data_IF_441986561169
#
_entry.id   IF_441986561169
#
_cell.length_a   1.000
_cell.length_b   1.000
_cell.length_c   1.000
_cell.angle_alpha   90.00
_cell.angle_beta   90.00
_cell.angle_gamma   90.00
#
_symmetry.space_group_name_H-M   'P 1'
#
loop_
_entity.id
_entity.type
_entity.pdbx_description
1 polymer ?
#
# COMPACT_ATOMS: atom_id res chain seq x y z
N UNK A 1 -15.78 31.93 0.51
CA UNK A 1 -16.27 30.65 0.96
C UNK A 1 -17.35 30.47 0.15
N UNK A 2 -16.86 29.09 -0.72
CA UNK A 2 -17.55 28.48 -1.34
C UNK A 2 -17.96 27.16 -0.60
N UNK A 3 -18.94 27.61 0.85
CA UNK A 3 -19.73 26.59 1.34
C UNK A 3 -19.98 25.56 0.57
N UNK A 4 -19.66 24.19 0.49
CA UNK A 4 -20.47 23.32 0.39
C UNK A 4 -20.79 23.30 2.10
N UNK A 5 -22.50 22.31 1.78
CA UNK A 5 -23.30 22.80 2.84
C UNK A 5 -22.93 21.06 3.71
N UNK A 6 -21.72 20.74 4.31
CA UNK A 6 -21.08 19.51 4.90
C UNK A 6 -21.78 19.58 6.13
N UNK A 7 -22.70 20.52 6.97
CA UNK A 7 -23.45 20.34 7.92
C UNK A 7 -24.40 19.52 7.91
N UNK A 8 -24.54 18.28 7.04
CA UNK A 8 -26.21 17.47 6.31
C UNK A 8 -25.08 15.79 6.73
N UNK A 9 -24.26 15.52 6.96
CA UNK A 9 -23.19 14.19 6.33
C UNK A 9 -23.64 14.13 8.01
N UNK A 10 -24.63 13.82 8.78
CA UNK A 10 -25.19 13.73 10.12
C UNK A 10 -25.29 12.33 10.78
N UNK A 11 -24.79 11.13 9.49
CA UNK A 11 -24.76 9.87 10.08
C UNK A 11 -23.81 9.18 9.19
N UNK A 12 -23.03 9.41 8.59
CA UNK A 12 -22.02 8.41 8.23
C UNK A 12 -21.58 7.43 8.61
N UNK A 13 -22.17 6.38 7.30
CA UNK A 13 -22.23 4.89 7.57
C UNK A 13 -20.60 4.51 7.88
N UNK A 14 -19.77 5.53 7.84
CA UNK A 14 -18.03 5.15 8.12
C UNK A 14 -17.51 5.15 9.12
N UNK A 15 -16.97 4.65 9.09
CA UNK A 15 -15.78 4.46 10.88
C UNK A 15 -14.99 6.09 11.26
N UNK A 16 -14.28 6.07 9.94
CA UNK A 16 -13.39 7.23 9.57
C UNK A 16 -13.38 7.93 8.53
N UNK A 17 -13.24 9.17 8.13
CA UNK A 17 -13.93 9.82 6.88
C UNK A 17 -12.61 11.05 7.19
N UNK A 18 -11.92 11.19 5.91
CA UNK A 18 -11.16 12.68 5.77
C UNK A 18 -11.13 12.79 4.23
N UNK A 19 -11.46 14.28 3.76
CA UNK A 19 -11.89 14.57 2.75
C UNK A 19 -11.11 15.72 2.71
N UNK A 20 -9.88 15.91 1.48
CA UNK A 20 -9.39 16.78 0.92
C UNK A 20 -9.57 17.37 -0.48
N UNK A 21 -9.63 18.49 -0.79
CA UNK A 21 -8.81 19.17 -2.15
C UNK A 21 -7.72 19.34 -2.59
N UNK A 22 -7.25 18.14 -3.84
CA UNK A 22 -6.29 18.20 -3.83
C UNK A 22 -5.48 19.39 -4.90
N UNK A 23 -6.35 19.98 -5.31
CA UNK A 23 -6.12 21.42 -6.29
C UNK A 23 -5.99 22.91 -4.96
N UNK A 24 -6.60 22.53 -4.15
CA UNK A 24 -6.68 23.78 -2.81
C UNK A 24 -5.68 23.62 -1.61
N UNK A 25 -5.23 22.23 -1.51
CA UNK A 25 -5.07 21.79 -0.32
C UNK A 25 -6.06 22.23 0.95
N UNK A 26 -7.59 21.78 0.75
CA UNK A 26 -8.16 22.18 1.47
C UNK A 26 -9.06 21.17 2.26
N UNK A 27 -8.95 21.08 4.03
CA UNK A 27 -9.69 20.13 3.96
C UNK A 27 -11.41 20.54 4.11
N UNK A 28 -12.00 19.21 3.52
CA UNK A 28 -13.55 19.14 3.32
C UNK A 28 -14.09 19.03 4.14
N UNK A 29 -13.97 17.71 4.64
CA UNK A 29 -14.78 17.30 6.03
C UNK A 29 -13.32 16.15 6.90
N UNK A 30 -14.21 16.25 7.53
CA UNK A 30 -13.74 15.31 8.33
C UNK A 30 -14.73 14.38 9.47
N UNK A 31 -14.18 13.28 9.94
CA UNK A 31 -15.19 12.54 10.76
C UNK A 31 -13.89 11.39 11.12
N UNK A 32 -13.92 11.48 12.82
CA UNK A 32 -12.73 10.38 13.22
C UNK A 32 -11.41 10.52 12.33
N UNK A 33 -10.89 11.86 11.97
CA UNK A 33 -9.74 11.06 11.29
C UNK A 33 -8.51 11.30 11.50
N UNK A 34 -8.07 10.90 12.61
CA UNK A 34 -7.13 10.27 13.64
C UNK A 34 -7.33 9.07 14.60
N UNK A 35 -8.40 8.63 14.20
CA UNK A 35 -8.13 7.35 15.23
C UNK A 35 -7.91 6.05 14.17
N UNK A 36 -7.06 5.35 14.62
CA UNK A 36 -6.85 4.32 14.44
C UNK A 36 -7.52 2.94 13.66
N UNK A 37 -7.05 2.54 12.39
CA UNK A 37 -8.33 1.75 12.16
C UNK A 37 -7.25 0.24 11.02
N UNK A 38 -7.77 -0.37 11.23
CA UNK A 38 -7.70 -1.60 10.27
C UNK A 38 -7.63 -1.25 8.59
N UNK A 39 -6.68 -0.83 8.05
CA UNK A 39 -6.33 -0.34 6.66
C UNK A 39 -6.84 -1.32 5.42
N UNK A 40 -7.06 -2.86 5.70
CA UNK A 40 -7.42 -3.53 4.54
C UNK A 40 -6.31 -3.24 3.22
N UNK A 41 -7.20 -3.91 2.12
CA UNK A 41 -6.48 -3.34 0.56
C UNK A 41 -5.89 -2.10 0.65
N UNK A 42 -6.16 -1.11 1.37
CA UNK A 42 -5.38 -0.34 1.15
C UNK A 42 -4.10 0.39 1.54
N UNK A 43 -3.14 -0.86 2.49
CA UNK A 43 -2.35 -1.11 2.81
C UNK A 43 -1.20 -1.39 0.82
N UNK A 44 -2.28 -1.44 0.02
CA UNK A 44 -1.26 -2.05 -1.13
C UNK A 44 -1.23 -0.44 -2.21
N UNK A 45 -1.43 0.54 -1.46
CA UNK A 45 -1.02 1.67 -1.76
C UNK A 45 0.33 2.19 -1.37
N UNK A 46 0.41 1.78 -0.40
CA UNK A 46 2.30 1.72 0.42
C UNK A 46 3.16 0.71 -0.65
N UNK A 47 2.55 -0.71 -0.81
CA UNK A 47 3.08 -1.66 -1.63
C UNK A 47 3.55 -1.42 -2.69
N UNK A 48 2.72 -0.31 -3.55
CA UNK A 48 2.71 0.15 -4.88
C UNK A 48 4.55 1.42 -4.73
N UNK A 49 4.36 2.30 -3.60
CA UNK A 49 4.90 3.23 -3.61
C UNK A 49 6.73 2.86 -3.59
N UNK A 50 6.30 1.67 -2.17
CA UNK A 50 8.03 0.80 -2.43
C UNK A 50 8.26 -0.01 -3.38
N UNK A 51 7.76 -0.18 -4.41
CA UNK A 51 8.07 -0.72 -5.68
C UNK A 51 8.18 -0.21 -6.40
N UNK A 52 7.84 0.92 -6.62
CA UNK A 52 8.05 1.83 -7.71
C UNK A 52 9.46 2.59 -7.41
N UNK A 53 9.90 2.62 -5.80
CA UNK A 53 10.78 3.57 -5.37
C UNK A 53 12.15 2.48 -5.66
N UNK A 54 12.13 1.63 -5.63
CA UNK A 54 12.80 0.29 -5.22
C UNK A 54 13.47 -0.27 -6.83
N UNK A 55 12.45 0.17 -7.95
CA UNK A 55 12.57 -0.49 -9.02
C UNK A 55 12.77 0.41 -10.14
N UNK A 56 13.65 0.60 -10.91
CA UNK A 56 13.99 1.50 -11.70
C UNK A 56 13.31 1.52 -13.04
N UNK A 57 13.11 0.54 -13.28
CA UNK A 57 12.62 0.05 -14.73
C UNK A 57 11.00 -1.04 -14.50
N UNK A 58 9.93 -0.84 -14.28
CA UNK A 58 9.24 -1.17 -13.77
C UNK A 58 7.92 -2.31 -14.90
N UNK A 59 8.63 -1.58 -16.46
CA UNK A 59 7.89 -2.01 -17.73
C UNK A 59 8.68 -3.51 -18.18
N UNK A 60 10.01 -3.46 -17.90
CA UNK A 60 10.41 -4.52 -18.24
C UNK A 60 11.73 -5.21 -17.27
N UNK A 61 11.86 -5.01 -16.13
CA UNK A 61 12.04 -5.65 -14.66
C UNK A 61 11.28 -7.19 -14.73
N UNK A 62 11.27 -7.97 -14.94
CA UNK A 62 10.54 -9.25 -14.42
C UNK A 62 11.07 -10.14 -13.27
N UNK A 63 10.01 -11.12 -12.82
CA UNK A 63 10.28 -11.61 -11.47
C UNK A 63 9.23 -12.70 -11.59
N UNK A 64 9.34 -14.00 -11.18
CA UNK A 64 8.73 -15.27 -11.34
C UNK A 64 7.41 -15.23 -9.78
N UNK A 65 6.62 -16.00 -9.78
CA UNK A 65 5.42 -16.13 -8.85
C UNK A 65 6.21 -17.09 -7.93
N UNK A 66 6.56 -16.70 -6.68
CA UNK A 66 7.54 -18.22 -5.75
C UNK A 66 6.53 -19.04 -5.39
N UNK A 67 7.00 -20.42 -5.23
CA UNK A 67 5.59 -21.36 -4.33
C UNK A 67 5.68 -20.73 -3.34
N UNK A 68 6.05 -19.96 -2.32
CA UNK A 68 5.77 -19.41 -0.60
C UNK A 68 4.33 -18.73 -0.65
N UNK A 69 3.88 -18.05 -2.25
CA UNK A 69 3.22 -17.40 -2.29
C UNK A 69 1.76 -17.75 -2.17
N UNK A 70 1.46 -19.28 -2.90
CA UNK A 70 0.33 -20.11 -2.87
C UNK A 70 0.02 -20.46 -1.06
N UNK A 71 1.44 -21.03 -0.54
CA UNK A 71 1.06 -21.73 0.76
C UNK A 71 0.98 -20.09 1.46
N UNK A 72 1.48 -18.82 1.89
CA UNK A 72 1.14 -18.18 2.66
C UNK A 72 0.10 -17.66 2.71
N UNK A 73 -1.23 -17.94 1.28
CA UNK A 73 -2.38 -17.15 1.33
C UNK A 73 -3.23 -18.16 1.18
N UNK A 74 -2.83 -19.75 1.06
CA UNK A 74 -3.51 -21.03 1.37
C UNK A 74 -4.83 -20.57 2.46
N UNK A 75 -6.05 -20.73 2.45
CA UNK A 75 -6.83 -20.88 3.41
C UNK A 75 -7.44 -19.59 3.85
N UNK A 76 -6.51 -18.27 3.44
CA UNK A 76 -7.08 -16.79 4.17
C UNK A 76 -8.02 -16.64 3.65
N UNK A 77 -8.86 -17.24 2.75
CA UNK A 77 -10.10 -16.29 1.67
C UNK A 77 -9.77 -14.93 1.19
N UNK A 78 -8.86 -14.31 0.91
CA UNK A 78 -8.20 -13.08 0.39
C UNK A 78 -8.47 -13.05 -0.83
N UNK A 79 -8.83 -11.61 -1.66
CA UNK A 79 -8.80 -11.24 -3.03
C UNK A 79 -7.53 -12.09 -3.85
N UNK A 80 -7.55 -12.69 -4.74
CA UNK A 80 -6.46 -13.29 -5.69
C UNK A 80 -6.89 -12.60 -6.99
N UNK A 81 -5.32 -12.23 -7.51
CA UNK A 81 -5.49 -12.17 -9.13
C UNK A 81 -5.45 -13.68 -9.51
N UNK A 82 -5.29 -14.29 -8.82
CA UNK A 82 -5.14 -15.87 -9.61
C UNK A 82 -4.14 -16.33 -10.69
N UNK A 83 -2.76 -15.49 -10.07
CA UNK A 83 -1.39 -15.96 -10.86
C UNK A 83 -0.90 -17.21 -9.99
N UNK A 84 -0.29 -18.02 -10.75
CA UNK A 84 0.27 -19.58 -10.72
C UNK A 84 1.82 -19.09 -10.42
N UNK A 85 2.27 -20.14 -9.13
CA UNK A 85 3.53 -20.34 -9.17
C UNK A 85 4.50 -20.70 -10.06
N UNK A 86 5.62 -20.11 -10.40
CA UNK A 86 6.33 -20.51 -11.84
C UNK A 86 6.13 -18.97 -13.21
N UNK A 87 4.75 -18.54 -12.63
CA UNK A 87 4.55 -17.87 -14.00
C UNK A 87 5.62 -16.31 -13.60
N UNK A 88 5.91 -15.64 -14.70
CA UNK A 88 6.55 -14.64 -15.15
C UNK A 88 5.65 -13.37 -15.44
N UNK A 89 6.02 -12.22 -14.73
CA UNK A 89 4.96 -11.07 -15.18
C UNK A 89 6.51 -10.56 -14.77
N UNK A 90 6.14 -9.21 -15.64
CA UNK A 90 6.86 -7.45 -15.25
C UNK A 90 6.34 -7.05 -13.92
N UNK A 91 7.19 -6.52 -13.45
CA UNK A 91 6.26 -5.35 -11.68
C UNK A 91 5.63 -4.35 -12.49
N UNK A 92 5.40 -4.21 -13.51
CA UNK A 92 4.51 -3.03 -14.34
C UNK A 92 2.76 -4.30 -14.12
N UNK A 93 2.71 -5.36 -14.91
CA UNK A 93 1.82 -6.40 -14.79
C UNK A 93 1.28 -6.74 -13.24
N UNK A 94 2.61 -6.92 -12.14
CA UNK A 94 2.21 -7.47 -11.13
C UNK A 94 1.48 -5.52 -10.52
N UNK A 95 1.70 -4.51 -10.48
CA UNK A 95 1.24 -3.73 -10.29
C UNK A 95 -0.12 -3.21 -10.43
N UNK A 96 -0.44 -4.01 -11.61
CA UNK A 96 -1.74 -3.59 -12.17
C UNK A 96 -2.67 -5.02 -11.53
N UNK A 97 -2.05 -5.95 -11.32
CA UNK A 97 -2.82 -6.93 -10.42
C UNK A 97 -2.76 -7.29 -9.56
N UNK A 98 -1.95 -6.21 -8.59
CA UNK A 98 -2.00 -5.94 -7.27
C UNK A 98 -3.16 -5.00 -6.96
N UNK A 99 -3.26 -3.89 -8.12
CA UNK A 99 -4.52 -2.77 -7.67
C UNK A 99 -6.05 -2.95 -8.09
N UNK A 100 -5.88 -3.24 -9.37
CA UNK A 100 -6.91 -3.60 -10.36
C UNK A 100 -8.34 -4.62 -9.81
N UNK A 101 -7.95 -5.89 -9.69
CA UNK A 101 -8.49 -6.62 -8.81
C UNK A 101 -8.24 -7.12 -6.83
N UNK A 102 -7.44 -5.99 -6.47
CA UNK A 102 -6.95 -6.15 -5.11
C UNK A 102 -6.08 -7.86 -4.91
N UNK A 103 -5.38 -7.75 -6.07
CA UNK A 103 -5.17 -9.42 -5.64
C UNK A 103 -3.55 -9.53 -4.84
N UNK A 104 -3.69 -10.12 -3.72
CA UNK A 104 -2.72 -10.44 -2.75
C UNK A 104 -1.80 -10.97 -2.96
N UNK A 105 -1.95 -12.30 -3.51
CA UNK A 105 -0.67 -13.22 -4.58
C UNK A 105 0.21 -12.01 -5.18
N UNK A 106 -0.38 -11.19 -6.33
CA UNK A 106 0.22 -9.86 -6.68
C UNK A 106 1.07 -9.41 -5.85
N UNK A 107 0.35 -9.19 -4.69
CA UNK A 107 1.17 -7.95 -3.43
C UNK A 107 2.21 -8.55 -3.00
N UNK A 108 2.21 -9.74 -2.22
CA UNK A 108 3.20 -10.79 -1.81
C UNK A 108 4.33 -11.12 -2.45
N UNK A 109 3.95 -11.18 -4.17
CA UNK A 109 5.20 -11.40 -5.10
C UNK A 109 5.67 -10.26 -5.61
N UNK A 110 5.17 -8.98 -5.34
CA UNK A 110 6.10 -7.96 -5.44
C UNK A 110 7.04 -7.88 -3.95
N UNK A 111 5.93 -8.00 -3.00
CA UNK A 111 7.07 -8.02 -1.68
C UNK A 111 7.97 -8.85 -1.47
N UNK A 112 7.94 -10.18 -1.84
CA UNK A 112 9.16 -10.86 -2.07
C UNK A 112 10.40 -10.89 -3.36
N UNK A 113 9.65 -9.81 -4.03
CA UNK A 113 10.76 -9.43 -5.39
C UNK A 113 11.62 -8.26 -4.37
N UNK A 114 10.78 -7.38 -3.93
CA UNK A 114 11.78 -6.45 -3.26
C UNK A 114 12.44 -6.76 -2.07
N UNK A 115 12.12 -7.60 -1.15
CA UNK A 115 13.47 -8.21 -0.08
C UNK A 115 14.61 -9.27 -1.47
N UNK A 116 14.23 -9.89 -2.62
CA UNK A 116 15.57 -10.33 -3.39
C UNK A 116 16.26 -9.31 -3.58
N UNK A 117 16.13 -7.88 -3.63
CA UNK A 117 17.10 -6.65 -4.25
C UNK A 117 17.77 -6.53 -2.95
N UNK A 118 17.83 -7.02 -1.97
CA UNK A 118 18.73 -7.40 -0.54
C UNK A 118 19.36 -5.64 0.06
N UNK A 119 18.32 -4.75 -0.11
CA UNK A 119 18.31 -3.11 0.02
C UNK A 119 19.01 -3.47 1.36
N UNK A 120 19.98 -2.62 1.43
CA UNK A 120 20.91 -2.28 3.14
C UNK A 120 20.29 -1.06 3.61
N UNK A 121 20.10 -2.10 4.81
CA UNK A 121 19.57 -1.03 6.28
C UNK A 121 20.43 0.27 6.21
N UNK A 122 20.17 1.25 5.97
CA UNK A 122 20.91 2.59 6.10
C UNK A 122 20.37 3.12 7.61
N UNK A 123 19.14 2.68 8.13
CA UNK A 123 18.57 3.66 9.51
C UNK A 123 18.22 2.08 10.59
N UNK A 124 19.20 1.96 11.58
CA UNK A 124 19.03 0.59 12.28
C UNK A 124 17.66 0.33 13.06
N UNK A 125 17.22 1.65 13.23
CA UNK A 125 15.88 1.73 13.80
C UNK A 125 15.03 1.02 13.31
N UNK A 126 14.90 1.05 11.73
CA UNK A 126 14.07 0.31 10.58
C UNK A 126 14.52 -1.29 9.97
N UNK A 127 14.93 -1.88 11.04
CA UNK A 127 15.93 -2.98 10.73
C UNK A 127 15.46 -3.81 11.72
N UNK A 128 14.04 -4.57 11.72
CA UNK A 128 13.76 -5.09 12.90
C UNK A 128 14.05 -6.52 13.04
N UNK A 129 14.42 -6.82 12.28
CA UNK A 129 15.34 -8.37 12.49
C UNK A 129 16.91 -8.49 12.64
N UNK A 130 17.53 -7.26 12.46
CA UNK A 130 18.91 -7.27 12.45
C UNK A 130 20.00 -7.93 11.77
N UNK A 131 19.35 -7.96 10.37
CA UNK A 131 20.34 -8.68 9.45
C UNK A 131 21.04 -7.85 8.39
N UNK A 132 20.53 -6.45 8.95
CA UNK A 132 21.53 -5.50 8.32
C UNK A 132 20.94 -5.44 6.52
N UNK A 133 19.44 -5.38 6.32
CA UNK A 133 18.69 -5.43 4.96
C UNK A 133 17.49 -4.44 4.89
N UNK A 134 16.57 -4.65 4.25
CA UNK A 134 15.49 -3.81 4.42
C UNK A 134 14.35 -4.98 3.50
N UNK A 135 13.34 -5.52 4.41
CA UNK A 135 12.46 -6.09 3.56
C UNK A 135 11.32 -4.92 3.42
N UNK A 136 10.84 -5.59 2.76
CA UNK A 136 9.28 -4.47 1.85
C UNK A 136 8.65 -3.95 3.24
N UNK A 137 7.97 -4.72 3.95
CA UNK A 137 7.32 -4.21 4.86
C UNK A 137 8.26 -3.24 5.67
N UNK A 138 9.61 -3.27 6.10
CA UNK A 138 9.76 -2.79 6.48
C UNK A 138 10.59 -1.21 5.91
N UNK A 139 10.80 -1.49 4.64
CA UNK A 139 10.54 -0.18 3.92
C UNK A 139 9.42 0.71 3.67
N UNK A 140 8.02 -0.33 4.07
CA UNK A 140 6.71 0.36 4.36
C UNK A 140 6.78 1.47 5.29
N UNK A 141 7.21 0.66 6.18
CA UNK A 141 7.39 1.43 7.80
C UNK A 141 8.19 2.49 8.05
N UNK A 142 9.33 2.52 7.27
CA UNK A 142 10.56 3.52 7.16
C UNK A 142 9.45 4.48 5.98
N UNK A 143 9.12 4.83 4.99
CA UNK A 143 8.27 5.33 4.11
C UNK A 143 7.40 5.93 4.96
N UNK A 144 6.49 5.30 5.89
CA UNK A 144 5.43 6.47 6.78
C UNK A 144 5.36 7.24 7.47
N UNK A 145 7.21 7.13 8.28
CA UNK A 145 7.58 7.83 9.07
C UNK A 145 8.33 8.76 7.66
N UNK A 146 8.58 8.99 6.84
CA UNK A 146 9.47 9.27 6.37
C UNK A 146 8.16 11.16 5.92
N UNK A 147 7.20 10.40 5.51
CA UNK A 147 5.64 11.14 5.42
C UNK A 147 4.91 11.80 6.32
N UNK A 148 5.48 11.67 7.52
CA UNK A 148 5.18 11.95 9.23
C UNK A 148 4.14 10.68 9.42
N UNK A 149 3.90 9.61 9.22
CA UNK A 149 2.56 9.44 9.43
C UNK A 149 2.88 8.24 10.75
N UNK A 150 2.98 9.13 12.16
CA UNK A 150 3.29 8.65 13.37
C UNK A 150 1.95 7.37 13.65
N UNK A 151 1.10 6.77 13.49
CA UNK A 151 0.17 5.94 13.66
C UNK A 151 -0.23 4.94 12.59
N UNK A 152 0.59 4.97 11.91
CA UNK A 152 0.34 3.85 11.02
C UNK A 152 1.63 3.12 11.10
N UNK A 153 1.26 1.95 10.64
CA UNK A 153 2.16 0.77 11.01
C UNK A 153 2.04 -0.62 9.69
N UNK A 154 2.73 -1.21 9.34
CA UNK A 154 2.42 -2.35 8.24
C UNK A 154 3.49 -3.48 8.92
N UNK A 155 2.16 -4.60 8.62
CA UNK A 155 3.07 -5.89 8.95
C UNK A 155 3.04 -6.84 7.84
N UNK A 156 2.07 -6.57 6.82
CA UNK A 156 1.97 -7.20 5.83
C UNK A 156 1.92 -6.11 4.29
N UNK A 157 2.28 -6.64 2.88
CA UNK A 157 2.23 -5.98 1.53
C UNK A 157 0.75 -6.01 1.40
N UNK A 158 -0.46 -6.77 1.84
CA UNK A 158 -1.47 -7.16 1.56
C UNK A 158 -2.31 -6.32 2.29
N UNK A 159 -2.81 -6.15 3.25
CA UNK A 159 -3.87 -5.62 4.16
C UNK A 159 -4.43 -7.01 5.00
N UNK A 160 -4.32 -7.63 5.04
CA UNK A 160 -5.17 -9.50 5.39
C UNK A 160 -5.09 -8.21 7.77
N UNK A 161 -5.42 -9.02 8.19
CA UNK A 161 -5.64 -8.22 9.64
C UNK A 161 -4.90 -8.83 10.43
N UNK A 162 -4.67 -8.09 10.97
CA UNK A 162 -3.10 -7.72 12.27
C UNK A 162 -3.40 -7.11 13.15
N UNK A 163 -3.69 -6.78 14.24
CA UNK A 163 -3.86 -5.87 15.92
C UNK A 163 -2.77 -4.90 15.01
N UNK A 164 -1.49 -5.06 14.89
CA UNK A 164 -0.27 -3.94 14.86
C UNK A 164 -0.20 -3.74 13.18
N UNK A 165 -1.43 -3.97 12.38
CA UNK A 165 -1.77 -3.41 10.96
C UNK A 165 -2.77 -2.65 10.85
N UNK A 166 -2.17 -0.89 11.11
CA UNK A 166 -3.31 0.13 11.52
C UNK A 166 -2.56 1.61 10.63
N UNK A 167 -3.71 2.01 10.30
CA UNK A 167 -3.62 3.44 10.00
C UNK A 167 -4.91 4.45 10.47
N UNK A 168 -4.58 6.11 9.64
CA UNK A 168 -5.41 6.65 10.38
C UNK A 168 -6.34 7.34 8.83
N UNK A 169 -7.64 7.79 9.22
CA UNK A 169 -8.06 8.39 7.43
C UNK A 169 -7.25 9.46 6.88
N UNK A 170 -6.57 10.26 7.94
CA UNK A 170 -5.68 11.32 7.81
C UNK A 170 -4.34 10.57 6.65
N UNK A 171 -3.72 9.85 7.99
CA UNK A 171 -2.38 9.62 7.11
C UNK A 171 -2.52 8.92 6.19
N UNK A 172 -3.56 7.94 5.62
CA UNK A 172 -3.77 7.23 4.69
C UNK A 172 -3.94 8.12 3.47
N UNK A 173 -4.69 9.23 3.71
CA UNK A 173 -4.98 10.36 2.54
C UNK A 173 -3.28 11.18 2.38
N UNK A 174 -2.27 11.20 3.31
CA UNK A 174 -1.23 11.87 2.98
C UNK A 174 -0.30 10.62 1.86
N UNK A 175 -0.16 9.41 2.48
CA UNK A 175 0.03 7.84 1.82
C UNK A 175 -0.55 8.23 0.25
N UNK A 176 -1.51 8.34 -0.13
CA UNK A 176 -2.73 8.34 -1.74
C UNK A 176 -1.81 9.91 -2.49
N UNK A 177 -1.69 10.94 -1.52
CA UNK A 177 -1.36 12.12 -2.33
C UNK A 177 -0.10 11.72 -2.56
N UNK A 178 0.98 10.78 -2.08
CA UNK A 178 2.38 10.44 -2.27
C UNK A 178 2.22 9.78 -3.13
N UNK A 179 1.46 9.07 -3.21
CA UNK A 179 1.57 8.26 -4.54
C UNK A 179 0.50 8.46 -6.07
N UNK A 180 -0.12 9.67 -5.79
CA UNK A 180 -0.22 10.06 -7.08
C UNK A 180 0.96 10.59 -8.00
N UNK A 181 2.63 10.57 -7.01
CA UNK A 181 3.43 11.36 -7.94
C UNK A 181 4.54 10.12 -8.43
N UNK A 182 3.78 8.76 -8.01
CA UNK A 182 4.64 7.27 -8.51
C UNK A 182 4.15 7.28 -9.84
N UNK A 183 5.24 6.22 -10.84
CA UNK A 183 5.19 6.13 -12.01
C UNK A 183 4.05 5.76 -12.14
N UNK A 184 3.29 5.47 -13.35
CA UNK A 184 2.11 5.02 -13.43
C UNK A 184 0.89 4.60 -12.74
N UNK A 185 1.11 4.91 -11.32
CA UNK A 185 0.17 5.41 -10.70
C UNK A 185 -1.60 5.39 -10.87
N UNK A 186 -1.44 6.33 -11.65
CA UNK A 186 -2.56 7.04 -12.06
C UNK A 186 -3.44 6.02 -13.46
N UNK A 187 -2.03 5.97 -14.26
CA UNK A 187 -3.08 4.62 -15.55
C UNK A 187 -3.42 3.39 -14.85
N UNK A 188 -2.79 3.44 -13.90
CA UNK A 188 -3.31 1.87 -13.02
C UNK A 188 -4.35 1.80 -12.52
N UNK A 189 -5.06 2.76 -11.94
CA UNK A 189 -5.97 2.80 -11.04
C UNK A 189 -7.39 3.93 -11.52
N UNK A 190 -6.78 4.39 -12.52
CA UNK A 190 -7.42 4.69 -13.44
C UNK A 190 -8.50 3.71 -14.32
N UNK A 191 -7.91 2.60 -14.26
CA UNK A 191 -8.67 1.55 -15.38
C UNK A 191 -9.82 0.85 -14.80
N UNK A 192 -11.20 0.68 -15.39
CA UNK A 192 -12.31 0.13 -14.95
C UNK A 192 -11.97 -1.40 -16.17
N UNK A 193 -12.82 -1.93 -15.15
CA UNK A 193 -12.98 -3.42 -15.45
C UNK A 193 -14.16 -4.03 -16.57
#
# INVERSE_FOLDING_TARGET
>A
EMGFPCDKLTDPNSASIYMVSLDTDTVVYTYNPDERRPMASMTKIMTYIVTAETVSDLQNTRTTVPESVAEELEGTGSSLAEIQTGESFTIYELLNLMMVPSGNDAALTLAKYVDSLNITADDPQYDEDGDGKMSCVELMNKKAAELGCTNTHFVNPHGLHDENHYTTAREMATITEYALTMPYFTDVTSQTY
#
